data_IF_612067382799
#
_entry.id   IF_612067382799
#
_cell.length_a   1.000
_cell.length_b   1.000
_cell.length_c   1.000
_cell.angle_alpha   90.00
_cell.angle_beta   90.00
_cell.angle_gamma   90.00
#
_symmetry.space_group_name_H-M   'P 1'
#
loop_
_entity.id
_entity.type
_entity.pdbx_description
1 polymer ?
#
# COMPACT_ATOMS: atom_id res chain seq x y z
N UNK A 1 -14.91 7.97 14.40
CA UNK A 1 -13.92 8.32 13.90
C UNK A 1 -12.84 7.00 13.93
N UNK A 2 -12.60 6.13 12.56
CA UNK A 2 -12.08 5.35 12.43
C UNK A 2 -11.31 5.74 11.08
N UNK A 3 -10.14 5.76 11.82
CA UNK A 3 -9.20 6.45 10.73
C UNK A 3 -7.97 5.45 11.11
N UNK A 4 -7.58 4.40 10.72
CA UNK A 4 -6.38 3.51 10.66
C UNK A 4 -5.23 4.46 10.91
N UNK A 5 -4.41 4.40 11.38
CA UNK A 5 -3.35 4.61 11.72
C UNK A 5 -2.41 4.97 10.11
N UNK A 6 -1.79 6.25 9.79
CA UNK A 6 -0.91 6.03 8.63
C UNK A 6 -0.16 4.85 8.85
N UNK A 7 0.07 4.01 7.98
CA UNK A 7 1.95 3.44 7.16
C UNK A 7 2.79 3.60 8.12
N UNK A 8 3.97 3.39 8.39
CA UNK A 8 5.28 4.12 8.39
C UNK A 8 5.66 4.64 7.21
N UNK A 9 5.55 4.35 5.87
CA UNK A 9 5.43 4.95 4.65
C UNK A 9 5.00 6.28 4.61
N UNK A 10 3.60 6.05 4.80
CA UNK A 10 2.63 7.23 4.69
C UNK A 10 3.08 8.18 5.57
N UNK A 11 3.19 7.73 6.75
CA UNK A 11 4.11 9.00 7.64
C UNK A 11 5.50 9.66 7.24
N UNK A 12 6.39 8.93 6.60
CA UNK A 12 7.71 9.68 6.35
C UNK A 12 6.74 10.20 4.78
N UNK A 13 6.38 10.15 3.76
CA UNK A 13 6.18 10.93 3.28
C UNK A 13 4.78 12.16 3.88
N UNK A 14 4.00 11.82 4.58
CA UNK A 14 3.19 13.20 5.41
C UNK A 14 4.77 14.12 6.14
N UNK A 15 5.77 13.51 6.12
CA UNK A 15 6.55 14.39 6.69
C UNK A 15 7.46 15.07 5.80
N UNK A 16 7.15 15.25 4.45
CA UNK A 16 8.25 15.68 3.18
C UNK A 16 7.64 17.21 3.18
N UNK A 17 9.05 17.76 2.59
CA UNK A 17 8.26 19.34 2.66
C UNK A 17 7.77 19.39 0.99
N UNK A 18 6.87 20.27 0.60
CA UNK A 18 5.87 20.41 0.02
C UNK A 18 4.83 19.15 -0.41
N UNK A 19 4.29 18.55 0.71
CA UNK A 19 3.85 17.11 0.35
C UNK A 19 2.62 17.67 1.24
N UNK A 20 1.53 16.72 0.82
CA UNK A 20 0.21 17.22 1.64
C UNK A 20 -0.29 15.39 1.49
N UNK A 21 0.02 14.44 2.40
CA UNK A 21 -0.59 12.78 2.10
C UNK A 21 -2.07 13.26 2.99
N UNK A 22 -3.36 13.07 2.53
CA UNK A 22 -4.72 12.86 2.68
C UNK A 22 -5.15 11.37 2.74
N UNK A 23 -5.49 10.52 3.36
CA UNK A 23 -5.92 9.40 3.27
C UNK A 23 -7.31 8.82 3.32
N UNK A 24 -8.27 8.40 2.77
CA UNK A 24 -9.46 7.99 2.49
C UNK A 24 -9.60 7.28 3.44
N UNK A 25 -10.79 6.88 3.75
CA UNK A 25 -11.29 5.93 5.08
C UNK A 25 -11.17 4.18 4.52
N UNK A 26 -10.37 3.21 5.48
CA UNK A 26 -9.82 1.95 5.31
C UNK A 26 -11.60 1.38 5.41
N UNK A 27 -12.15 0.53 4.45
CA UNK A 27 -13.44 0.14 4.85
C UNK A 27 -12.99 -1.44 5.89
N UNK A 28 -14.06 -2.12 6.42
CA UNK A 28 -13.65 -3.38 7.16
C UNK A 28 -13.25 -4.56 5.98
N UNK A 29 -13.04 -4.34 4.71
CA UNK A 29 -12.34 -5.22 3.85
C UNK A 29 -11.18 -4.52 2.72
N UNK A 30 -10.62 -3.17 4.18
CA UNK A 30 -9.59 -3.38 3.54
C UNK A 30 -10.01 -2.39 2.61
N UNK A 31 -10.72 -1.91 2.10
CA UNK A 31 -10.26 -0.75 0.63
C UNK A 31 -10.53 0.31 0.97
N UNK A 32 -9.68 1.56 0.77
CA UNK A 32 -9.79 2.65 1.18
C UNK A 32 -10.61 3.53 -0.07
N UNK A 33 -11.56 4.03 0.72
CA UNK A 33 -12.60 4.96 0.05
C UNK A 33 -12.81 6.41 0.25
N UNK A 34 -13.49 6.89 -0.80
CA UNK A 34 -13.56 8.71 -0.71
C UNK A 34 -12.57 9.39 -1.08
N UNK A 35 -11.38 9.07 -1.31
CA UNK A 35 -10.10 9.42 -1.73
C UNK A 35 -10.74 10.54 -3.25
N UNK A 36 -11.57 10.21 -3.57
CA UNK A 36 -11.99 11.38 -4.99
C UNK A 36 -12.44 12.37 -4.40
N UNK A 37 -13.32 12.29 -3.48
CA UNK A 37 -14.24 13.53 -2.97
C UNK A 37 -13.26 14.37 -2.19
N UNK A 38 -11.87 13.57 -1.47
CA UNK A 38 -11.01 14.80 -0.79
C UNK A 38 -10.29 15.47 -2.61
N UNK A 39 -10.00 14.87 -3.24
CA UNK A 39 -9.11 15.07 -4.65
C UNK A 39 -10.24 16.12 -5.28
N UNK A 40 -11.31 16.02 -4.99
CA UNK A 40 -12.43 17.04 -5.81
C UNK A 40 -12.26 18.42 -5.08
N UNK A 41 -12.29 18.19 -3.64
CA UNK A 41 -12.72 19.44 -2.91
C UNK A 41 -11.24 20.09 -2.74
N UNK A 42 -10.18 19.34 -2.82
CA UNK A 42 -8.87 20.44 -2.61
C UNK A 42 -9.04 20.80 -4.37
N UNK A 43 -9.40 20.34 -5.36
CA UNK A 43 -8.59 20.75 -6.73
C UNK A 43 -9.72 22.07 -6.50
N UNK A 44 -11.16 21.94 -6.23
CA UNK A 44 -12.06 23.17 -6.46
C UNK A 44 -11.69 24.47 -5.56
N UNK A 45 -11.36 23.97 -3.93
CA UNK A 45 -10.90 25.07 -3.20
C UNK A 45 -9.89 25.80 -3.83
N UNK A 46 -8.65 25.04 -4.16
CA UNK A 46 -7.45 26.11 -4.46
C UNK A 46 -7.58 26.73 -5.84
N UNK A 47 -8.32 26.10 -7.02
CA UNK A 47 -8.93 27.17 -7.86
C UNK A 47 -10.40 28.04 -7.55
N UNK A 48 -11.20 28.16 -6.55
CA UNK A 48 -11.73 29.19 -5.91
C UNK A 48 -10.83 30.41 -5.06
N UNK A 49 -10.32 30.05 -4.05
CA UNK A 49 -9.13 30.40 -4.06
C UNK A 49 -8.18 31.13 -4.70
N UNK A 50 -7.74 31.26 -6.02
CA UNK A 50 -6.90 31.34 -6.97
C UNK A 50 -5.45 31.09 -6.53
N UNK A 51 -5.46 30.29 -5.96
CA UNK A 51 -4.13 29.45 -5.53
C UNK A 51 -3.21 29.00 -6.09
N UNK A 52 -3.86 28.41 -7.16
CA UNK A 52 -3.46 27.71 -8.23
C UNK A 52 -3.73 28.54 -9.88
N UNK A 53 -2.64 28.55 -10.64
CA UNK A 53 -3.25 28.50 -12.12
C UNK A 53 -3.41 27.19 -13.02
N UNK A 54 -2.36 25.98 -12.35
CA UNK A 54 -2.61 24.83 -13.67
C UNK A 54 -2.46 23.93 -12.32
N UNK A 55 -3.40 22.82 -12.58
CA UNK A 55 -3.05 21.36 -12.17
C UNK A 55 -2.77 20.79 -12.64
N UNK A 56 -1.76 19.65 -11.93
CA UNK A 56 -1.90 17.84 -13.10
C UNK A 56 -2.49 17.18 -12.32
N UNK A 57 -3.21 16.66 -12.83
CA UNK A 57 -3.67 14.97 -12.20
C UNK A 57 -3.11 14.02 -12.57
N UNK A 58 -2.72 13.13 -11.61
CA UNK A 58 -2.34 11.78 -11.87
C UNK A 58 -4.02 10.98 -11.98
N UNK A 59 -4.27 10.67 -12.05
CA UNK A 59 -5.83 9.64 -12.26
C UNK A 59 -6.51 9.12 -13.22
N UNK A 60 -7.45 8.26 -12.79
CA UNK A 60 -8.04 7.60 -14.11
C UNK A 60 -9.68 7.46 -13.85
N UNK A 61 -10.03 7.77 -13.12
CA UNK A 61 -11.36 8.08 -12.98
C UNK A 61 -12.37 8.96 -13.10
N UNK A 62 -13.58 8.47 -13.47
CA UNK A 62 -14.83 9.28 -14.00
C UNK A 62 -15.22 10.05 -12.53
N UNK A 63 -15.18 9.62 -11.59
CA UNK A 63 -15.99 10.46 -10.51
C UNK A 63 -14.88 12.13 -10.54
N UNK A 64 -13.56 12.20 -11.19
CA UNK A 64 -13.08 13.37 -10.43
C UNK A 64 -13.32 14.51 -11.75
N UNK A 65 -13.93 14.10 -12.86
CA UNK A 65 -14.22 14.89 -13.95
C UNK A 65 -15.57 15.99 -13.29
N UNK A 66 -16.17 15.71 -12.57
CA UNK A 66 -16.73 17.01 -11.56
C UNK A 66 -15.72 17.82 -10.94
N UNK A 67 -15.13 17.33 -10.45
CA UNK A 67 -13.72 18.34 -9.70
C UNK A 67 -13.27 19.29 -11.02
N UNK A 68 -12.88 18.64 -12.04
CA UNK A 68 -11.72 19.31 -13.37
C UNK A 68 -12.84 20.33 -13.92
N UNK A 69 -13.91 20.07 -14.34
CA UNK A 69 -14.95 20.95 -14.64
C UNK A 69 -15.18 22.11 -14.11
N UNK A 70 -15.16 22.29 -12.64
CA UNK A 70 -15.75 23.53 -11.77
C UNK A 70 -14.16 24.21 -11.79
N UNK A 71 -12.85 23.53 -11.46
CA UNK A 71 -11.43 23.83 -10.92
C UNK A 71 -11.92 25.01 -12.63
N UNK A 72 -11.94 24.39 -13.77
CA UNK A 72 -11.73 25.42 -15.19
C UNK A 72 -12.38 26.40 -15.16
N UNK A 73 -14.39 26.92 -14.56
CA UNK A 73 -14.67 27.67 -14.34
C UNK A 73 -14.18 28.71 -13.67
N UNK A 74 -13.34 28.19 -12.38
CA UNK A 74 -12.03 29.20 -12.15
C UNK A 74 -11.07 29.40 -12.17
N UNK A 75 -11.20 29.17 -13.58
CA UNK A 75 -9.93 29.23 -14.35
C UNK A 75 -8.45 28.41 -14.28
N UNK A 76 -8.47 27.83 -13.81
CA UNK A 76 -7.23 26.65 -13.51
C UNK A 76 -7.12 26.07 -14.71
N UNK A 77 -6.48 25.24 -14.90
CA UNK A 77 -6.04 24.52 -16.26
C UNK A 77 -5.80 23.17 -15.43
N UNK A 78 -6.23 22.34 -16.22
CA UNK A 78 -5.85 21.01 -15.89
C UNK A 78 -5.56 20.08 -16.63
N UNK A 79 -4.20 19.54 -16.62
CA UNK A 79 -3.46 18.62 -17.07
C UNK A 79 -3.81 17.11 -16.62
N UNK A 80 -4.51 16.56 -17.42
CA UNK A 80 -4.42 14.99 -17.05
C UNK A 80 -2.92 14.07 -17.53
N UNK A 81 -2.48 13.39 -16.61
CA UNK A 81 -1.29 12.33 -16.57
C UNK A 81 -1.78 10.71 -16.52
N UNK A 82 -0.95 10.04 -17.70
CA UNK A 82 -1.39 8.71 -17.11
C UNK A 82 -0.49 8.30 -17.06
N UNK A 83 -0.17 6.70 -17.00
CA UNK A 83 0.99 5.81 -16.27
C UNK A 83 1.05 4.59 -17.66
N UNK A 84 1.83 4.27 -18.04
CA UNK A 84 1.55 3.42 -19.06
C UNK A 84 1.31 2.23 -18.47
N UNK A 85 0.42 1.15 -18.71
CA UNK A 85 -0.53 1.68 -20.17
C UNK A 85 -1.62 2.50 -20.02
N UNK A 86 -1.70 3.57 -19.77
CA UNK A 86 -2.96 4.38 -19.68
C UNK A 86 -4.53 4.10 -20.27
N UNK A 87 -3.80 3.58 -21.75
CA UNK A 87 -5.01 3.22 -22.48
C UNK A 87 -6.20 2.63 -21.69
N UNK A 88 -7.29 2.58 -21.04
CA UNK A 88 -7.85 1.63 -20.35
C UNK A 88 -8.01 1.36 -18.96
N UNK A 89 -7.23 2.23 -18.06
CA UNK A 89 -6.93 2.68 -16.94
C UNK A 89 -7.86 4.50 -16.43
N UNK A 90 -7.61 5.09 -18.03
CA UNK A 90 -8.65 6.50 -17.70
C UNK A 90 -9.45 6.50 -18.81
N UNK A 91 -10.40 7.29 -17.77
CA UNK A 91 -11.84 7.16 -18.33
C UNK A 91 -11.50 8.45 -19.52
N UNK A 92 -12.71 7.37 -20.87
CA UNK A 92 -13.00 9.08 -21.96
C UNK A 92 -13.23 10.27 -21.56
N UNK A 93 -14.19 10.27 -20.65
CA UNK A 93 -14.79 11.26 -20.65
C UNK A 93 -14.22 12.42 -19.80
N UNK A 94 -13.24 11.77 -18.71
CA UNK A 94 -12.22 12.53 -17.81
C UNK A 94 -11.08 12.93 -18.96
N UNK A 95 -11.03 12.44 -19.64
CA UNK A 95 -9.65 12.03 -20.96
C UNK A 95 -10.31 13.85 -21.60
N UNK A 96 -11.90 14.14 -21.74
CA UNK A 96 -12.42 14.63 -23.52
C UNK A 96 -12.17 16.11 -21.98
N UNK A 97 -12.58 15.87 -20.34
CA UNK A 97 -12.63 17.09 -19.73
C UNK A 97 -11.31 17.89 -19.21
N UNK A 98 -10.88 17.23 -19.69
CA UNK A 98 -8.45 17.85 -18.96
C UNK A 98 -8.29 18.89 -20.43
N UNK A 99 -7.78 19.64 -20.07
CA UNK A 99 -7.08 20.68 -21.05
C UNK A 99 -5.99 20.08 -21.87
N UNK A 100 -5.45 19.22 -21.46
CA UNK A 100 -4.30 18.58 -22.05
C UNK A 100 -3.99 17.03 -21.58
N UNK A 101 -3.81 15.75 -21.88
CA UNK A 101 -3.61 14.59 -21.50
C UNK A 101 -2.00 14.24 -21.69
N UNK A 102 -1.13 13.64 -21.42
CA UNK A 102 -0.32 13.65 -21.67
C UNK A 102 0.14 12.00 -20.82
N UNK A 103 1.09 10.73 -21.03
CA UNK A 103 1.07 9.57 -20.87
C UNK A 103 3.07 9.90 -20.12
N UNK A 104 2.89 8.84 -19.20
CA UNK A 104 4.67 8.54 -18.56
C UNK A 104 4.82 7.34 -19.12
N UNK A 105 5.44 7.32 -20.22
CA UNK A 105 6.00 6.39 -21.07
C UNK A 105 6.56 5.29 -20.14
N UNK A 106 6.54 3.74 -20.14
CA UNK A 106 7.63 2.31 -19.51
C UNK A 106 8.94 2.73 -18.96
N UNK A 107 9.52 3.81 -19.99
CA UNK A 107 10.87 4.04 -20.01
C UNK A 107 10.89 5.05 -18.89
N UNK A 108 9.87 6.19 -18.38
CA UNK A 108 9.82 7.11 -17.94
C UNK A 108 9.55 6.13 -15.96
N UNK A 109 8.81 5.55 -16.48
CA UNK A 109 8.79 4.73 -14.94
C UNK A 109 9.20 3.41 -14.63
N UNK A 110 9.89 2.89 -15.30
CA UNK A 110 10.64 1.96 -14.98
C UNK A 110 11.76 2.53 -13.97
N UNK A 111 12.71 3.15 -14.05
CA UNK A 111 13.59 3.60 -13.32
C UNK A 111 13.44 3.90 -11.71
N UNK A 112 11.62 4.10 -11.25
CA UNK A 112 11.58 4.15 -9.98
C UNK A 112 10.34 3.45 -9.56
N UNK A 113 9.79 2.86 -10.66
CA UNK A 113 8.50 2.06 -10.15
C UNK A 113 8.74 0.57 -10.67
N UNK A 114 8.37 -0.42 -9.66
CA UNK A 114 8.41 -1.37 -10.17
C UNK A 114 7.51 -2.37 -10.02
N UNK A 115 6.54 -3.46 -10.65
CA UNK A 115 5.62 -3.89 -10.79
C UNK A 115 6.08 -5.11 -9.99
N UNK A 116 5.50 -5.17 -8.26
CA UNK A 116 5.59 -6.66 -7.43
C UNK A 116 4.91 -7.62 -8.42
N UNK A 117 5.27 -8.89 -8.94
CA UNK A 117 4.82 -9.41 -8.97
C UNK A 117 3.37 -10.52 -8.28
N UNK A 118 2.29 -10.07 -9.02
CA UNK A 118 0.95 -10.77 -8.35
C UNK A 118 1.47 -11.45 -7.56
N UNK A 119 1.26 -12.13 -6.53
CA UNK A 119 1.36 -13.91 -6.19
C UNK A 119 -0.11 -14.32 -6.68
N UNK A 120 -0.18 -14.80 -7.51
CA UNK A 120 -1.04 -15.95 -7.92
C UNK A 120 -1.24 -16.94 -6.57
N UNK A 121 -2.22 -16.17 -5.37
CA UNK A 121 -2.85 -17.23 -4.44
C UNK A 121 -3.35 -18.58 -5.11
N UNK A 122 -2.44 -19.10 -4.47
CA UNK A 122 -2.12 -20.75 -4.24
C UNK A 122 -3.47 -21.01 -4.99
N UNK A 123 -3.81 -21.39 -6.14
CA UNK A 123 -5.28 -21.63 -6.46
C UNK A 123 -6.32 -22.39 -5.58
N UNK A 124 -8.00 -21.37 -5.64
CA UNK A 124 -8.87 -21.61 -4.96
C UNK A 124 -8.67 -23.01 -4.40
N UNK A 125 -8.51 -23.33 -3.21
CA UNK A 125 -9.11 -24.24 -2.08
C UNK A 125 -10.53 -24.89 -2.30
N UNK A 126 -10.80 -25.95 -3.01
CA UNK A 126 -12.57 -26.06 -2.95
C UNK A 126 -13.01 -25.70 -1.71
N UNK A 127 -14.52 -25.48 -1.58
CA UNK A 127 -15.52 -25.05 -0.54
C UNK A 127 -15.36 -26.79 0.47
N UNK A 128 -15.25 -26.01 1.63
CA UNK A 128 -14.73 -26.91 2.36
C UNK A 128 -15.94 -28.21 2.99
N UNK A 129 -15.32 -29.73 2.13
CA UNK A 129 -15.61 -30.54 2.85
C UNK A 129 -14.66 -30.69 4.28
N UNK A 130 -15.90 -31.18 5.34
CA UNK A 130 -14.56 -30.94 6.79
C UNK A 130 -13.93 -31.47 6.77
N UNK A 131 -12.72 -31.59 7.16
CA UNK A 131 -11.43 -32.28 7.49
C UNK A 131 -11.22 -31.61 8.56
N UNK A 132 -11.55 -32.14 9.76
CA UNK A 132 -10.48 -31.92 10.97
C UNK A 132 -9.09 -32.01 10.88
N UNK A 133 -8.32 -30.77 10.17
CA UNK A 133 -6.95 -30.51 10.06
C UNK A 133 -6.92 -30.10 11.62
N UNK A 134 -5.40 -30.79 12.40
CA UNK A 134 -4.82 -31.05 13.73
C UNK A 134 -4.61 -29.71 13.67
N UNK A 135 -4.70 -29.31 15.07
CA UNK A 135 -4.46 -28.16 15.58
C UNK A 135 -2.64 -27.91 14.94
N UNK A 136 -1.79 -28.77 14.70
CA UNK A 136 -0.76 -28.54 14.21
C UNK A 136 -0.19 -28.05 12.34
N UNK A 137 -1.54 -28.41 11.81
CA UNK A 137 -1.37 -28.51 10.79
C UNK A 137 -1.96 -26.84 10.27
N UNK A 138 -2.69 -26.22 11.21
CA UNK A 138 -3.06 -24.71 11.57
C UNK A 138 -1.73 -24.26 11.44
N UNK A 139 -1.33 -24.04 12.29
CA UNK A 139 0.01 -24.10 12.73
C UNK A 139 1.15 -23.85 11.81
N UNK A 140 1.40 -25.10 11.33
CA UNK A 140 2.19 -24.96 10.29
C UNK A 140 1.98 -24.23 9.32
N UNK A 141 0.33 -23.88 8.65
CA UNK A 141 -0.13 -23.18 7.53
C UNK A 141 0.39 -21.40 7.89
N UNK A 142 0.03 -21.22 9.47
CA UNK A 142 0.28 -20.02 9.51
C UNK A 142 1.39 -19.22 9.45
N UNK A 143 2.26 -20.78 10.24
CA UNK A 143 3.96 -20.47 9.82
C UNK A 143 4.54 -20.49 8.64
N UNK A 144 4.37 -20.91 7.58
CA UNK A 144 4.89 -20.58 6.20
C UNK A 144 4.11 -19.49 5.81
N UNK A 145 2.92 -19.10 5.89
CA UNK A 145 2.51 -17.59 5.91
C UNK A 145 3.57 -16.35 5.90
N UNK A 146 3.70 -16.77 7.55
CA UNK A 146 4.34 -15.34 8.30
C UNK A 146 5.51 -15.36 7.81
N UNK A 147 6.56 -16.85 7.32
CA UNK A 147 8.03 -16.43 7.13
C UNK A 147 7.85 -16.27 5.93
N UNK A 148 6.78 -16.54 4.91
CA UNK A 148 7.12 -15.76 3.63
C UNK A 148 6.65 -14.43 3.22
N UNK A 149 5.65 -14.01 4.00
CA UNK A 149 5.77 -12.82 3.89
C UNK A 149 6.89 -11.84 4.54
N UNK A 150 7.58 -12.50 5.70
CA UNK A 150 8.74 -11.70 6.33
C UNK A 150 9.95 -11.70 5.04
N UNK A 151 10.24 -12.66 4.31
CA UNK A 151 11.11 -13.15 3.14
C UNK A 151 11.08 -11.79 2.26
N UNK A 152 9.44 -11.64 2.15
CA UNK A 152 9.00 -10.42 1.08
C UNK A 152 8.63 -9.21 1.58
N UNK A 153 9.35 -8.63 2.64
CA UNK A 153 9.44 -7.28 2.76
C UNK A 153 10.38 -6.48 2.10
N UNK A 154 10.03 -5.54 2.08
CA UNK A 154 10.89 -4.13 1.02
C UNK A 154 12.10 -4.21 1.91
N UNK A 155 13.66 -3.68 1.90
CA UNK A 155 14.16 -3.43 2.71
C UNK A 155 14.02 -2.14 3.31
N UNK A 156 13.01 -1.01 3.06
CA UNK A 156 12.72 -0.32 3.80
C UNK A 156 11.68 -0.86 4.82
N UNK A 157 11.08 -1.63 4.94
CA UNK A 157 10.35 -2.52 5.65
C UNK A 157 11.03 -3.03 6.86
N UNK A 158 12.17 -3.44 6.34
CA UNK A 158 13.34 -4.74 6.90
C UNK A 158 13.54 -3.07 8.28
N UNK A 159 14.13 -2.35 7.24
CA UNK A 159 14.94 -0.97 8.72
C UNK A 159 13.42 -0.23 9.28
N UNK A 160 12.38 -0.48 8.67
CA UNK A 160 11.60 0.39 9.86
C UNK A 160 11.07 -0.86 10.72
N UNK A 161 11.34 -2.11 10.92
CA UNK A 161 11.56 -3.02 11.84
C UNK A 161 12.61 -2.84 12.82
N UNK A 162 13.58 -2.67 12.10
CA UNK A 162 15.12 -2.37 12.79
C UNK A 162 15.02 -1.53 14.06
N UNK A 163 14.56 -0.53 13.41
CA UNK A 163 14.41 0.81 14.01
C UNK A 163 13.46 0.69 14.72
N UNK A 164 12.51 0.06 14.55
CA UNK A 164 11.27 -0.25 15.79
C UNK A 164 11.96 -0.83 16.95
N UNK A 165 12.99 -1.81 16.94
CA UNK A 165 13.61 -2.97 17.46
C UNK A 165 14.47 -1.91 18.28
N UNK A 166 15.54 -1.09 17.71
CA UNK A 166 16.01 -0.61 17.94
C UNK A 166 15.91 0.47 19.08
N UNK A 167 14.77 1.14 18.96
CA UNK A 167 13.67 2.15 20.06
C UNK A 167 13.23 1.08 21.22
N UNK A 168 14.19 -0.07 21.49
CA UNK A 168 13.27 -0.53 22.92
C UNK A 168 12.27 -1.39 22.86
N UNK A 169 11.18 -1.67 21.61
CA UNK A 169 10.07 -1.86 21.58
C UNK A 169 9.93 -3.52 20.96
N UNK A 170 9.57 -4.67 21.77
CA UNK A 170 9.34 -5.82 21.23
C UNK A 170 7.95 -5.77 20.97
N UNK A 171 7.72 -6.66 19.74
CA UNK A 171 7.06 -7.20 18.63
C UNK A 171 6.86 -7.12 17.29
N UNK A 172 6.17 -6.93 16.56
CA UNK A 172 6.16 -6.58 15.27
C UNK A 172 5.29 -5.29 15.13
N UNK A 173 6.14 -4.27 13.96
CA UNK A 173 4.82 -2.91 13.88
C UNK A 173 3.56 -3.22 13.73
N UNK A 174 2.99 -2.16 14.21
CA UNK A 174 1.52 -2.26 14.66
C UNK A 174 0.97 -2.31 12.80
N UNK A 175 1.78 -1.82 11.78
CA UNK A 175 1.22 -1.86 10.58
C UNK A 175 1.49 -2.62 9.56
N UNK A 176 3.14 -3.28 9.75
CA UNK A 176 3.11 -5.07 9.57
C UNK A 176 1.99 -5.85 9.79
N UNK A 177 1.63 -5.87 11.60
CA UNK A 177 1.29 -6.73 12.42
C UNK A 177 -0.41 -7.06 11.36
N UNK A 178 -0.72 -5.52 11.43
CA UNK A 178 -2.04 -5.60 10.15
C UNK A 178 -2.16 -6.25 9.15
N UNK A 179 -1.08 -6.13 8.53
CA UNK A 179 -0.91 -6.92 6.92
C UNK A 179 -0.82 -8.40 7.10
N UNK A 180 0.28 -8.62 8.35
CA UNK A 180 0.45 -10.20 8.28
C UNK A 180 -1.08 -10.84 8.98
N UNK A 181 -2.36 -10.08 10.00
CA UNK A 181 -3.07 -10.58 10.16
C UNK A 181 -3.85 -10.60 8.97
N UNK A 182 -4.23 -9.76 7.86
CA UNK A 182 -4.94 -9.79 6.55
C UNK A 182 -4.53 -11.03 5.88
N UNK A 183 -3.01 -11.25 5.39
CA UNK A 183 -2.70 -12.73 4.82
C UNK A 183 -2.82 -14.04 5.22
N UNK A 184 -2.80 -14.00 6.62
CA UNK A 184 -3.09 -15.37 7.57
C UNK A 184 -4.59 -15.19 7.46
N UNK A 185 -5.46 -14.42 8.27
CA UNK A 185 -7.15 -14.51 7.80
C UNK A 185 -7.24 -15.21 6.62
N UNK A 186 -6.73 -14.23 5.49
CA UNK A 186 -7.08 -15.04 4.05
C UNK A 186 -6.45 -16.36 3.95
N UNK A 187 -5.79 -16.53 4.21
CA UNK A 187 -5.11 -17.94 3.99
C UNK A 187 -5.83 -19.20 5.04
N UNK A 188 -6.53 -18.40 6.33
CA UNK A 188 -7.31 -19.40 6.88
C UNK A 188 -8.98 -19.74 6.60
N UNK A 189 -9.38 -18.42 5.93
CA UNK A 189 -10.87 -18.23 5.81
C UNK A 189 -11.49 -18.15 7.36
N UNK A 190 -10.58 -17.95 7.85
CA UNK A 190 -11.61 -17.55 9.51
C UNK A 190 -10.49 -16.22 10.13
N UNK A 191 -11.00 -15.83 11.06
CA UNK A 191 -9.86 -15.04 12.45
C UNK A 191 -9.10 -15.61 12.84
N UNK A 192 -7.94 -14.92 13.05
CA UNK A 192 -7.16 -15.80 14.21
C UNK A 192 -7.18 -15.59 15.56
N UNK A 193 -7.35 -16.81 16.21
CA UNK A 193 -7.20 -16.76 18.02
C UNK A 193 -6.19 -16.02 18.16
N UNK A 194 -6.01 -16.33 19.51
CA UNK A 194 -5.07 -15.38 20.30
C UNK A 194 -3.40 -16.30 21.05
N UNK A 195 -3.71 -17.77 20.43
CA UNK A 195 -2.71 -18.50 20.37
C UNK A 195 -1.95 -18.03 19.40
N UNK A 196 -3.07 -18.40 17.79
CA UNK A 196 -2.52 -18.13 16.24
C UNK A 196 -1.98 -16.93 16.14
N UNK A 197 -2.02 -16.08 16.66
CA UNK A 197 -1.74 -14.61 16.42
C UNK A 197 -0.39 -14.10 16.97
N UNK A 198 -0.08 -15.43 18.50
CA UNK A 198 1.04 -15.10 19.09
C UNK A 198 1.89 -16.07 18.55
N UNK A 199 1.57 -17.00 17.61
CA UNK A 199 2.75 -18.26 17.10
C UNK A 199 3.23 -17.35 16.00
N UNK A 200 1.80 -16.59 14.78
CA UNK A 200 2.54 -15.60 13.66
C UNK A 200 3.63 -14.84 13.95
N UNK A 201 3.34 -14.09 14.73
CA UNK A 201 3.99 -13.03 15.30
C UNK A 201 5.59 -13.32 15.52
N UNK A 202 5.60 -14.66 16.28
CA UNK A 202 6.64 -15.17 16.63
C UNK A 202 7.67 -15.89 15.73
N UNK A 203 7.29 -16.58 14.84
CA UNK A 203 7.59 -17.07 13.23
C UNK A 203 8.01 -16.09 12.68
N UNK A 204 6.70 -15.12 12.49
CA UNK A 204 7.58 -13.59 11.40
C UNK A 204 9.26 -13.33 12.16
N UNK A 205 8.74 -12.51 13.39
CA UNK A 205 10.22 -11.74 14.04
C UNK A 205 11.66 -13.04 13.48
N UNK A 206 11.08 -14.62 13.98
CA UNK A 206 12.04 -15.41 13.29
C UNK A 206 13.03 -14.86 12.92
N UNK A 207 12.16 -15.38 11.58
CA UNK A 207 12.24 -15.32 10.25
C UNK A 207 12.83 -13.47 9.64
N UNK A 208 12.58 -12.60 10.32
CA UNK A 208 13.03 -11.37 10.06
C UNK A 208 14.58 -10.80 10.91
N UNK A 209 14.86 -11.64 11.97
CA UNK A 209 16.18 -11.36 12.81
C UNK A 209 17.17 -12.36 11.71
N UNK A 210 16.92 -13.38 11.31
CA UNK A 210 17.95 -14.45 10.53
C UNK A 210 18.33 -13.33 9.34
N UNK A 211 16.82 -12.69 8.93
CA UNK A 211 17.50 -11.91 7.56
C UNK A 211 18.13 -10.01 8.06
N UNK A 212 17.86 -9.73 9.26
CA UNK A 212 18.61 -8.61 9.64
C UNK A 212 20.25 -9.64 9.84
N UNK A 213 20.46 -10.23 10.91
CA UNK A 213 21.55 -10.50 10.95
C UNK A 213 22.84 -11.17 9.80
N UNK A 214 21.70 -11.48 9.40
CA UNK A 214 22.38 -12.18 7.06
C UNK A 214 23.10 -11.29 7.02
N UNK A 215 21.94 -10.20 6.71
CA UNK A 215 22.33 -8.52 6.22
C UNK A 215 23.73 -7.96 6.77
N UNK A 216 23.70 -7.83 7.65
CA UNK A 216 25.34 -7.51 8.58
C UNK A 216 26.61 -8.33 8.33
N UNK A 217 26.55 -9.18 7.54
CA UNK A 217 27.12 -10.39 7.84
C UNK A 217 27.78 -9.97 6.26
N UNK A 218 26.93 -9.59 5.05
CA UNK A 218 27.52 -9.16 3.62
C UNK A 218 27.94 -8.47 3.42
N UNK A 219 28.02 -7.28 4.55
CA UNK A 219 28.67 -6.04 4.88
C UNK A 219 30.21 -6.31 5.08
N UNK A 220 30.30 -7.17 5.81
CA UNK A 220 31.70 -7.33 6.43
C UNK A 220 33.07 -7.83 5.10
N UNK A 221 32.40 -9.06 4.45
CA UNK A 221 33.39 -9.18 3.58
C UNK A 221 33.64 -8.34 2.45
N UNK A 222 32.97 -7.30 2.07
CA UNK A 222 33.89 -6.28 0.93
C UNK A 222 35.16 -5.86 1.05
N UNK A 223 35.91 -5.50 1.77
CA UNK A 223 36.88 -4.75 2.21
C UNK A 223 38.09 -5.72 2.73
N UNK A 224 38.65 -6.60 1.91
CA UNK A 224 40.08 -6.62 1.72
C UNK A 224 40.70 -6.58 0.28
#
# INVERSE_FOLDING_TARGET
>A
MGGSLPTSDQARLAALDDVKLRLGFVNSQGQQKGVDSLIVTDLIELARLKSISDALLLAGDEDLRIGVQIAQNHGVRVHLLGIHPARGSQSPQLLQEADTTKEWSRAVVDPFMTIRPAIEAPGSIPSPEAVEAGSDDILASISTAARDSARRLEPTDVIAVGTYWAEGNRGVPPDIDRRLLGICRQALGRVLEASEKRHMRAAFQKELKVRIDGSETSLKDGSE
#
